data_IF_629442462988
#
_entry.id   IF_629442462988
#
_cell.length_a   1.000
_cell.length_b   1.000
_cell.length_c   1.000
_cell.angle_alpha   90.00
_cell.angle_beta   90.00
_cell.angle_gamma   90.00
#
_symmetry.space_group_name_H-M   'P 1'
#
loop_
_entity.id
_entity.type
_entity.pdbx_description
1 polymer ?
#
# COMPACT_ATOMS: atom_id res chain seq x y z
N UNK A 1 5.81 -9.62 -12.40
CA UNK A 1 5.49 -8.17 -11.90
C UNK A 1 4.10 -8.09 -12.80
N UNK A 2 3.49 -8.23 -11.89
CA UNK A 2 2.12 -7.74 -12.49
C UNK A 2 1.25 -5.95 -12.69
N UNK A 3 2.11 -5.11 -12.41
CA UNK A 3 1.65 -4.13 -12.14
C UNK A 3 2.92 -2.67 -12.04
N UNK A 4 3.69 -2.84 -12.91
CA UNK A 4 5.05 -2.64 -13.09
C UNK A 4 4.97 -0.97 -12.60
N UNK A 5 4.00 -0.23 -13.17
CA UNK A 5 3.71 1.04 -12.85
C UNK A 5 4.12 1.81 -11.24
N UNK A 6 3.26 0.96 -10.70
CA UNK A 6 2.89 0.65 -8.87
C UNK A 6 4.18 1.04 -8.22
N UNK A 7 5.44 0.45 -8.89
CA UNK A 7 6.77 1.30 -7.49
C UNK A 7 7.11 2.63 -7.68
N UNK A 8 6.75 3.31 -8.79
CA UNK A 8 6.84 4.71 -8.79
C UNK A 8 6.14 5.34 -7.10
N UNK A 9 5.01 4.98 -6.45
CA UNK A 9 4.77 5.33 -5.06
C UNK A 9 5.87 4.91 -3.88
N UNK A 10 6.81 3.66 -4.39
CA UNK A 10 7.40 3.38 -3.39
C UNK A 10 9.48 3.46 -3.81
N UNK A 11 9.88 4.54 -4.31
CA UNK A 11 11.23 4.50 -4.64
C UNK A 11 11.83 4.67 -3.09
N UNK A 12 11.36 4.82 -2.65
CA UNK A 12 11.61 4.32 -0.94
C UNK A 12 12.31 3.21 -0.56
N UNK A 13 11.73 2.37 -1.01
CA UNK A 13 12.03 0.96 -0.64
C UNK A 13 13.28 0.12 -1.42
N UNK A 14 13.74 1.05 -2.26
CA UNK A 14 15.15 0.71 -3.20
C UNK A 14 15.02 -0.05 -4.40
N UNK A 15 15.75 -1.15 -4.62
CA UNK A 15 16.07 -1.60 -5.76
C UNK A 15 14.76 -2.61 -5.21
N UNK A 16 13.33 -2.08 -6.32
CA UNK A 16 12.45 -2.78 -7.43
C UNK A 16 12.30 -3.15 -8.92
N UNK A 17 13.75 -3.31 -9.48
CA UNK A 17 14.02 -3.92 -10.57
C UNK A 17 13.31 -4.61 -11.13
N UNK A 18 13.69 -6.13 -10.65
CA UNK A 18 12.75 -7.22 -10.98
C UNK A 18 12.28 -8.07 -9.69
N UNK A 19 11.35 -9.22 -10.38
CA UNK A 19 10.91 -10.03 -9.34
C UNK A 19 11.77 -10.42 -8.26
N UNK A 20 12.99 -11.07 -8.41
CA UNK A 20 13.75 -11.31 -7.19
C UNK A 20 13.94 -10.41 -6.36
N UNK A 21 14.17 -9.00 -7.20
CA UNK A 21 14.89 -7.80 -5.91
C UNK A 21 13.13 -7.18 -5.45
N UNK A 22 12.05 -7.63 -6.03
CA UNK A 22 11.47 -7.27 -4.84
C UNK A 22 10.93 -8.42 -3.92
N UNK A 23 10.85 -9.85 -4.11
CA UNK A 23 10.43 -10.51 -3.52
C UNK A 23 11.32 -10.99 -2.17
N UNK A 24 13.06 -10.38 -2.45
CA UNK A 24 13.85 -10.57 -1.38
C UNK A 24 13.74 -8.83 -0.23
N UNK A 25 13.08 -7.87 -0.77
CA UNK A 25 13.54 -7.14 -0.40
C UNK A 25 12.44 -6.68 0.94
N UNK A 26 13.35 -6.47 2.64
CA UNK A 26 12.57 -6.12 3.62
C UNK A 26 11.57 -5.60 3.73
N UNK A 27 11.42 -4.42 2.95
CA UNK A 27 10.74 -2.52 3.03
C UNK A 27 9.50 -3.50 2.35
N UNK A 28 9.78 -3.91 1.20
CA UNK A 28 8.27 -4.60 0.40
C UNK A 28 7.32 -5.80 1.49
N UNK A 29 8.67 -6.58 1.77
CA UNK A 29 7.83 -7.79 2.97
C UNK A 29 7.09 -6.57 4.37
N UNK A 30 7.59 -6.14 5.01
CA UNK A 30 7.49 -5.32 6.06
C UNK A 30 6.08 -3.98 5.62
N UNK A 31 6.08 -3.52 4.71
CA UNK A 31 4.95 -3.02 4.41
C UNK A 31 3.49 -3.76 3.78
N UNK A 32 4.02 -4.70 3.29
CA UNK A 32 2.79 -5.71 2.95
C UNK A 32 1.87 -5.97 4.43
N UNK A 33 2.59 -6.47 5.52
CA UNK A 33 2.06 -6.46 6.81
C UNK A 33 1.16 -5.51 7.21
N UNK A 34 2.08 -4.26 7.09
CA UNK A 34 1.11 -3.12 7.29
C UNK A 34 -0.45 -2.66 6.47
N UNK A 35 -0.21 -3.17 4.98
CA UNK A 35 -1.31 -2.98 3.83
C UNK A 35 -2.67 -4.04 4.66
N UNK A 36 -2.01 -5.47 5.18
CA UNK A 36 -3.07 -6.60 5.76
C UNK A 36 -3.63 -6.27 7.08
N UNK A 37 -2.71 -5.25 8.25
CA UNK A 37 -3.57 -4.47 8.79
C UNK A 37 -4.40 -3.71 8.89
N UNK A 38 -4.48 -2.79 7.76
CA UNK A 38 -4.98 -2.49 7.30
C UNK A 38 -6.48 -2.64 6.93
N UNK A 39 -6.22 -3.89 5.98
CA UNK A 39 -7.43 -4.55 5.72
C UNK A 39 -8.39 -5.34 6.68
N UNK A 40 -7.40 -6.26 8.04
CA UNK A 40 -7.70 -6.53 9.13
C UNK A 40 -8.81 -5.52 9.76
N UNK A 41 -8.53 -3.97 10.06
CA UNK A 41 -9.08 -2.89 10.30
C UNK A 41 -10.04 -2.65 9.57
N UNK A 42 -10.36 -2.95 8.37
CA UNK A 42 -11.85 -2.51 7.56
C UNK A 42 -12.79 -3.74 7.70
N UNK A 43 -12.32 -5.00 7.51
CA UNK A 43 -12.87 -5.98 8.33
C UNK A 43 -12.67 -5.64 9.68
N UNK A 44 -13.64 -5.80 11.16
CA UNK A 44 -13.50 -5.63 12.62
C UNK A 44 -14.59 -4.06 12.74
N UNK A 45 -14.33 -3.20 11.14
CA UNK A 45 -15.93 -1.91 11.44
C UNK A 45 -16.26 -2.01 10.05
N UNK A 46 -16.59 -2.88 9.57
CA UNK A 46 -17.69 -3.13 8.18
C UNK A 46 -18.21 -2.15 8.14
N UNK A 47 -19.32 -1.79 9.27
CA UNK A 47 -20.55 -1.24 9.28
C UNK A 47 -20.08 0.62 8.94
N UNK A 48 -18.76 0.59 9.06
CA UNK A 48 -18.09 2.66 9.64
C UNK A 48 -16.82 2.10 8.67
N UNK A 49 -16.86 1.57 7.85
CA UNK A 49 -15.25 1.31 6.99
C UNK A 49 -15.04 2.85 6.29
N UNK A 50 -16.30 3.78 5.86
CA UNK A 50 -15.90 5.45 5.53
C UNK A 50 -15.08 6.18 6.52
N UNK A 51 -15.70 6.25 7.46
CA UNK A 51 -14.77 6.89 8.48
C UNK A 51 -13.78 6.36 9.40
N UNK A 52 -13.91 5.16 9.59
CA UNK A 52 -12.67 4.55 9.68
C UNK A 52 -10.98 4.77 9.02
N UNK A 53 -11.77 4.94 7.50
CA UNK A 53 -10.43 5.26 6.35
C UNK A 53 -10.18 6.59 6.19
N UNK A 54 -11.09 7.81 6.70
CA UNK A 54 -10.63 8.73 6.23
C UNK A 54 -9.66 9.43 6.31
N UNK A 55 -8.94 9.17 7.46
CA UNK A 55 -7.33 9.81 6.74
C UNK A 55 -6.41 8.90 5.97
N UNK A 56 -6.35 7.70 6.04
CA UNK A 56 -5.69 6.85 5.05
C UNK A 56 -6.27 7.12 3.75
N UNK A 57 -7.99 7.47 3.61
CA UNK A 57 -8.29 7.94 2.34
C UNK A 57 -7.71 9.57 1.15
N UNK A 58 -7.49 10.51 2.72
CA UNK A 58 -6.50 11.67 2.50
C UNK A 58 -5.26 11.52 2.31
N UNK A 59 -4.77 10.93 3.12
CA UNK A 59 -3.22 10.00 2.80
C UNK A 59 -2.80 9.24 1.42
N UNK A 60 -3.47 9.19 0.94
CA UNK A 60 -3.54 8.50 -0.63
C UNK A 60 -4.18 8.65 -2.09
N UNK A 61 -5.01 9.44 -1.65
CA UNK A 61 -5.30 10.28 -2.77
C UNK A 61 -5.07 11.86 -2.71
N UNK A 62 -4.71 12.91 -1.39
CA UNK A 62 -4.44 14.10 -1.59
C UNK A 62 -2.90 14.20 -1.39
N UNK A 63 -2.10 13.57 -0.56
CA UNK A 63 -0.87 13.54 -0.43
C UNK A 63 0.04 12.45 -1.35
N UNK A 64 -0.43 11.30 -0.97
CA UNK A 64 0.64 10.32 -2.24
C UNK A 64 -0.46 10.55 -3.52
N UNK A 65 -1.27 11.36 -4.03
CA UNK A 65 -1.47 10.73 -5.32
C UNK A 65 -1.65 9.50 -6.02
N UNK A 66 -1.67 9.07 -5.32
CA UNK A 66 -2.28 7.25 -5.69
C UNK A 66 -3.75 7.36 -6.66
N UNK A 67 -2.79 6.61 -7.83
CA UNK A 67 -4.24 6.80 -9.03
C UNK A 67 -5.17 5.48 -8.48
N UNK A 68 -6.35 6.37 -8.17
CA UNK A 68 -7.75 4.81 -7.67
C UNK A 68 -7.99 3.24 -8.88
N UNK A 69 -7.39 3.58 -10.09
CA UNK A 69 -7.60 2.39 -11.08
C UNK A 69 -6.31 1.13 -10.96
#
# INVERSE_FOLDING_TARGET
>A
IVFPWTQRYFASFGNLYNAEAIMSNPKVAAHGVVVLHGLDRAMKNMDDIKNTYAELSVLHSEKLLVDPD
#
